data_IF_855549784875
#
_entry.id   IF_855549784875
#
_cell.length_a   1.000
_cell.length_b   1.000
_cell.length_c   1.000
_cell.angle_alpha   90.00
_cell.angle_beta   90.00
_cell.angle_gamma   90.00
#
_symmetry.space_group_name_H-M   'P 1'
#
loop_
_entity.id
_entity.type
_entity.pdbx_description
1 polymer ?
#
# COMPACT_ATOMS: atom_id res chain seq x y z
N UNK A 1 20.29 -47.06 3.33
CA UNK A 1 19.84 -45.73 3.78
C UNK A 1 19.72 -44.74 2.72
N UNK A 2 18.43 -43.95 2.26
CA UNK A 2 18.29 -42.05 2.44
C UNK A 2 18.13 -42.50 0.50
N UNK A 3 17.81 -42.21 -0.29
CA UNK A 3 17.07 -40.76 -0.60
C UNK A 3 16.26 -40.67 -1.86
N UNK A 4 14.74 -40.96 -2.10
CA UNK A 4 14.20 -39.90 -2.55
C UNK A 4 13.61 -40.08 -4.30
N UNK A 5 11.94 -40.55 -3.90
CA UNK A 5 11.22 -40.03 -5.04
C UNK A 5 11.59 -39.01 -6.03
N UNK A 6 11.29 -39.23 -7.17
CA UNK A 6 11.87 -38.11 -8.32
C UNK A 6 10.18 -38.01 -9.51
N UNK A 7 9.23 -37.28 -9.54
CA UNK A 7 8.83 -37.17 -10.79
C UNK A 7 7.67 -38.48 -11.37
N UNK A 8 6.67 -38.50 -11.06
CA UNK A 8 5.59 -38.79 -11.62
C UNK A 8 4.16 -37.72 -11.50
N UNK A 9 3.95 -36.97 -13.03
CA UNK A 9 2.64 -36.72 -13.24
C UNK A 9 2.74 -36.14 -14.72
N UNK A 10 3.15 -36.48 -15.98
CA UNK A 10 2.93 -36.08 -17.17
C UNK A 10 1.32 -36.01 -17.05
N UNK A 11 0.63 -35.69 -17.14
CA UNK A 11 -1.01 -35.74 -18.09
C UNK A 11 -1.30 -34.44 -19.01
N UNK A 12 -0.85 -34.37 -20.05
CA UNK A 12 -1.38 -35.62 -20.96
C UNK A 12 -2.65 -34.89 -20.96
N UNK A 13 -3.00 -33.45 -21.35
CA UNK A 13 -4.94 -33.25 -22.01
C UNK A 13 -4.47 -32.73 -23.37
N UNK A 14 -4.83 -33.47 -24.01
CA UNK A 14 -4.71 -33.21 -25.62
C UNK A 14 -6.31 -32.61 -25.49
N UNK A 15 -6.48 -31.26 -26.53
CA UNK A 15 -8.00 -30.58 -26.47
C UNK A 15 -7.76 -29.50 -28.15
N UNK A 16 -7.46 -29.39 -28.52
CA UNK A 16 -7.70 -28.65 -30.21
C UNK A 16 -8.82 -27.31 -29.68
N UNK A 17 -7.95 -26.42 -30.50
CA UNK A 17 -8.58 -25.50 -31.62
C UNK A 17 -9.69 -25.21 -31.35
N UNK A 18 -10.13 -23.86 -30.64
CA UNK A 18 -11.18 -22.89 -31.19
C UNK A 18 -11.09 -21.11 -31.30
N UNK A 19 -10.83 -20.57 -32.32
CA UNK A 19 -11.01 -19.49 -32.61
C UNK A 19 -12.43 -19.23 -32.49
N UNK A 20 -12.98 -18.82 -31.34
CA UNK A 20 -14.66 -17.78 -31.95
C UNK A 20 -14.55 -16.64 -31.18
N UNK A 21 -14.39 -16.08 -32.75
CA UNK A 21 -15.32 -14.32 -33.00
C UNK A 21 -16.76 -14.96 -32.69
N UNK A 22 -17.32 -14.22 -31.73
CA UNK A 22 -18.58 -14.08 -31.25
C UNK A 22 -19.47 -13.05 -30.00
N UNK A 23 -19.41 -12.09 -30.18
CA UNK A 23 -20.99 -11.54 -30.62
C UNK A 23 -21.43 -11.50 -28.78
N UNK A 24 -21.66 -10.11 -28.28
CA UNK A 24 -22.50 -9.19 -27.70
C UNK A 24 -23.63 -10.70 -26.72
N UNK A 25 -23.49 -9.89 -25.75
CA UNK A 25 -24.62 -9.84 -24.65
C UNK A 25 -25.13 -9.71 -23.55
N UNK A 26 -25.82 -8.85 -23.59
CA UNK A 26 -27.11 -8.14 -22.88
C UNK A 26 -27.10 -7.24 -21.52
N UNK A 27 -26.87 -6.18 -21.73
CA UNK A 27 -27.55 -5.33 -20.61
C UNK A 27 -28.07 -6.12 -19.17
N UNK A 28 -27.80 -5.95 -18.23
CA UNK A 28 -28.70 -6.43 -16.78
C UNK A 28 -27.79 -5.98 -15.67
N UNK A 29 -27.78 -4.70 -15.35
CA UNK A 29 -27.23 -3.99 -14.16
C UNK A 29 -27.15 -5.12 -12.87
N UNK A 30 -25.79 -5.15 -12.49
CA UNK A 30 -25.80 -5.85 -11.20
C UNK A 30 -25.69 -5.19 -10.66
N UNK A 31 -26.67 -5.15 -9.28
CA UNK A 31 -26.45 -4.42 -8.15
C UNK A 31 -24.89 -4.36 -7.91
N UNK A 32 -24.12 -3.79 -7.11
CA UNK A 32 -22.90 -3.72 -6.68
C UNK A 32 -23.01 -4.88 -5.12
N UNK A 33 -22.01 -5.92 -5.53
CA UNK A 33 -21.84 -6.78 -4.30
C UNK A 33 -21.08 -5.97 -2.70
N UNK A 34 -21.70 -6.26 -1.69
CA UNK A 34 -20.57 -5.65 -0.59
C UNK A 34 -20.42 -6.73 0.16
N UNK A 35 -19.32 -6.81 0.63
CA UNK A 35 -18.29 -7.31 1.44
C UNK A 35 -18.94 -7.29 2.78
N UNK A 36 -18.84 -8.09 3.70
CA UNK A 36 -18.91 -8.29 4.75
C UNK A 36 -18.92 -7.38 6.01
N UNK A 37 -18.77 -6.01 5.66
CA UNK A 37 -18.64 -4.66 6.02
C UNK A 37 -19.14 -3.67 5.53
N UNK A 38 -20.21 -4.10 4.43
CA UNK A 38 -20.81 -3.12 3.89
C UNK A 38 -20.35 -2.34 2.65
N UNK A 39 -19.24 -2.19 2.30
CA UNK A 39 -18.76 -1.28 1.52
C UNK A 39 -19.38 -1.06 0.06
N UNK A 40 -19.66 0.12 -0.60
CA UNK A 40 -19.92 -0.26 -2.29
C UNK A 40 -18.58 0.38 -2.95
N UNK A 41 -17.99 -0.61 -3.50
CA UNK A 41 -17.42 -0.12 -4.88
C UNK A 41 -17.23 1.11 -4.53
N UNK A 42 -16.69 2.08 -4.34
CA UNK A 42 -16.45 3.85 -4.83
C UNK A 42 -15.56 3.79 -5.78
N UNK A 43 -15.42 3.81 -7.02
CA UNK A 43 -14.69 3.54 -8.28
C UNK A 43 -14.36 5.14 -7.88
N UNK A 44 -13.21 4.90 -7.25
CA UNK A 44 -11.75 6.48 -7.09
C UNK A 44 -11.05 6.40 -8.71
N UNK A 45 -11.49 7.39 -9.50
CA UNK A 45 -11.13 7.48 -10.61
C UNK A 45 -9.30 7.77 -10.24
N UNK A 46 -9.07 6.73 -10.24
CA UNK A 46 -7.37 6.43 -11.37
C UNK A 46 -6.93 4.71 -11.29
N UNK A 47 -7.33 4.22 -12.27
CA UNK A 47 -7.26 2.71 -12.77
C UNK A 47 -6.59 1.58 -12.05
N UNK A 48 -7.51 0.97 -12.09
CA UNK A 48 -6.99 -0.83 -12.22
C UNK A 48 -6.60 -2.02 -11.14
N UNK A 49 -7.63 -1.97 -9.92
CA UNK A 49 -7.84 -3.34 -9.50
C UNK A 49 -7.19 -4.17 -11.12
N UNK A 50 -6.62 -5.16 -11.03
CA UNK A 50 -6.15 -6.08 -11.87
C UNK A 50 -4.72 -6.72 -12.24
N UNK A 51 -4.33 -7.65 -12.55
CA UNK A 51 -3.62 -8.49 -12.49
C UNK A 51 -2.69 -7.14 -13.85
N UNK A 52 -1.69 -6.50 -13.93
CA UNK A 52 -0.85 -5.91 -14.94
C UNK A 52 0.26 -6.90 -15.44
N UNK A 53 -0.13 -7.48 -16.63
CA UNK A 53 1.44 -8.31 -17.25
C UNK A 53 2.30 -6.94 -17.89
N UNK A 54 3.30 -7.53 -17.79
CA UNK A 54 4.77 -6.43 -18.22
C UNK A 54 4.84 -6.62 -19.87
N UNK A 55 4.60 -5.74 -20.41
CA UNK A 55 4.68 -5.72 -22.26
C UNK A 55 5.87 -5.97 -23.04
N UNK A 56 6.72 -6.77 -22.02
CA UNK A 56 8.27 -6.98 -22.38
C UNK A 56 8.54 -8.52 -21.41
N UNK A 57 8.14 -9.69 -22.17
CA UNK A 57 8.25 -10.65 -21.08
C UNK A 57 7.17 -11.47 -20.59
N UNK A 58 6.59 -11.28 -20.67
CA UNK A 58 5.12 -12.39 -19.99
C UNK A 58 5.36 -12.37 -18.22
N UNK A 59 6.08 -11.66 -17.91
CA UNK A 59 5.78 -11.85 -15.95
C UNK A 59 4.60 -11.06 -15.52
N UNK A 60 4.29 -11.78 -14.60
CA UNK A 60 2.92 -11.41 -14.17
C UNK A 60 2.94 -9.91 -13.42
N UNK A 61 2.98 -8.95 -12.86
CA UNK A 61 2.89 -7.80 -11.84
C UNK A 61 2.16 -8.27 -10.34
N UNK A 62 3.37 -8.44 -9.70
CA UNK A 62 1.92 -8.75 -8.63
C UNK A 62 1.60 -7.28 -7.70
N UNK A 63 0.04 -7.29 -7.86
CA UNK A 63 -0.46 -6.12 -7.00
C UNK A 63 0.37 -5.83 -5.76
N UNK A 64 0.43 -4.65 -5.31
CA UNK A 64 1.42 -3.44 -3.93
C UNK A 64 0.02 -4.32 -2.95
N UNK A 65 0.49 -4.63 -1.88
CA UNK A 65 -0.24 -4.42 -0.33
C UNK A 65 -0.84 -3.14 -0.24
N UNK A 66 -1.80 -2.59 -0.59
CA UNK A 66 -2.55 -1.51 -0.62
C UNK A 66 -2.81 -0.91 0.76
N UNK A 67 -3.17 -1.98 1.76
CA UNK A 67 -3.58 -2.40 2.78
C UNK A 67 -2.36 -2.06 4.13
N UNK A 68 -1.34 -2.25 3.52
CA UNK A 68 0.12 -2.29 4.51
C UNK A 68 1.03 -1.14 3.99
N UNK A 69 0.76 0.50 3.96
CA UNK A 69 1.85 1.55 3.56
C UNK A 69 2.76 1.49 4.76
N UNK A 70 2.49 1.10 5.47
CA UNK A 70 3.97 1.30 6.70
C UNK A 70 5.27 0.08 6.65
N UNK A 71 5.12 -0.63 5.18
CA UNK A 71 5.72 -1.52 4.89
C UNK A 71 6.74 -0.64 4.19
N UNK A 72 8.42 -0.53 4.50
CA UNK A 72 9.52 -0.03 3.88
C UNK A 72 9.72 -0.31 2.44
N UNK A 73 9.20 -1.27 1.83
CA UNK A 73 8.86 -1.92 0.31
C UNK A 73 8.05 -1.47 -0.23
N UNK A 74 7.15 -0.96 0.18
CA UNK A 74 5.85 -0.90 -0.39
C UNK A 74 5.83 0.64 -1.65
N UNK A 75 6.93 1.39 -1.49
CA UNK A 75 7.12 2.47 -2.48
C UNK A 75 7.91 1.55 -3.83
N UNK A 76 8.93 0.56 -3.32
CA UNK A 76 9.31 -0.26 -4.77
C UNK A 76 7.88 -1.49 -5.31
N UNK A 77 7.29 -2.31 -4.36
CA UNK A 77 6.20 -2.53 -4.67
C UNK A 77 5.57 -1.76 -5.87
N UNK A 78 5.13 -0.54 -5.48
CA UNK A 78 4.19 0.18 -6.09
C UNK A 78 4.95 0.73 -7.37
N UNK A 79 6.32 0.95 -7.56
CA UNK A 79 7.47 1.64 -8.35
C UNK A 79 7.37 0.66 -9.43
N UNK A 80 7.32 -1.02 -9.16
CA UNK A 80 7.49 -1.65 -10.32
C UNK A 80 5.86 -2.12 -10.48
N UNK A 81 4.74 -1.97 -10.38
CA UNK A 81 3.25 -1.69 -10.69
C UNK A 81 3.29 -0.89 -11.74
N UNK A 82 3.33 0.54 -11.59
CA UNK A 82 3.48 1.33 -12.12
C UNK A 82 4.48 1.64 -13.43
N UNK A 83 5.02 0.81 -13.67
CA UNK A 83 6.58 0.99 -14.61
C UNK A 83 5.90 1.32 -16.14
N UNK A 84 6.27 2.12 -16.93
CA UNK A 84 7.41 2.96 -16.67
C UNK A 84 7.31 4.25 -16.05
N UNK A 85 6.11 4.46 -15.53
CA UNK A 85 5.63 5.55 -14.97
C UNK A 85 6.50 6.23 -13.72
N UNK A 86 6.80 7.22 -12.91
CA UNK A 86 7.55 7.65 -12.04
C UNK A 86 6.42 7.90 -10.82
N UNK A 87 7.03 7.84 -10.02
CA UNK A 87 6.11 8.10 -8.65
C UNK A 87 6.98 9.94 -8.12
N UNK A 88 5.88 10.42 -7.56
CA UNK A 88 6.27 11.55 -7.11
C UNK A 88 6.31 11.14 -5.55
N UNK A 89 7.76 11.21 -5.20
CA UNK A 89 7.63 10.67 -4.23
C UNK A 89 7.61 12.52 -3.02
N UNK A 90 8.05 11.34 -1.56
CA UNK A 90 7.91 12.75 -0.58
C UNK A 90 9.24 13.33 -0.27
N UNK A 91 10.25 14.41 -0.71
CA UNK A 91 11.25 14.67 -0.79
C UNK A 91 12.12 14.27 0.49
N UNK A 92 13.77 13.41 0.80
CA UNK A 92 14.05 13.04 1.33
C UNK A 92 14.20 13.99 2.86
N UNK A 93 14.54 15.29 2.37
CA UNK A 93 14.64 16.15 3.62
C UNK A 93 13.10 16.77 4.18
N UNK A 94 11.85 16.38 3.80
CA UNK A 94 10.87 16.68 4.15
C UNK A 94 10.35 15.12 4.83
N UNK A 95 10.59 14.01 4.72
CA UNK A 95 10.71 13.27 5.48
C UNK A 95 11.24 13.03 6.49
N UNK A 96 12.82 13.12 6.48
CA UNK A 96 13.53 13.20 7.64
C UNK A 96 12.99 14.45 9.10
N UNK A 97 12.34 15.50 8.46
CA UNK A 97 11.53 16.46 8.96
C UNK A 97 10.21 15.94 9.86
N UNK A 98 9.62 15.44 8.82
CA UNK A 98 8.56 14.80 9.72
C UNK A 98 9.02 13.70 10.45
N UNK A 99 9.59 12.87 10.56
CA UNK A 99 10.27 11.51 11.16
C UNK A 99 10.84 12.10 12.78
N UNK A 100 11.36 13.34 12.31
CA UNK A 100 12.25 14.17 13.64
C UNK A 100 10.78 14.50 14.35
N UNK A 101 9.91 15.19 13.70
CA UNK A 101 8.80 15.84 14.66
C UNK A 101 8.07 14.24 15.69
N UNK A 102 7.47 13.61 14.68
CA UNK A 102 7.30 12.18 14.83
C UNK A 102 7.98 11.63 16.28
N UNK A 103 9.56 11.79 16.01
CA UNK A 103 10.34 11.39 16.97
C UNK A 103 10.25 12.37 18.50
N UNK A 104 10.38 13.68 18.30
CA UNK A 104 10.02 14.67 19.21
C UNK A 104 8.84 14.41 20.33
N UNK A 105 7.80 13.97 19.75
CA UNK A 105 6.02 13.33 19.89
C UNK A 105 6.49 12.51 20.88
N UNK A 106 7.30 11.71 20.53
CA UNK A 106 7.10 10.08 21.80
C UNK A 106 7.95 10.69 22.86
N UNK A 107 9.06 11.33 23.02
CA UNK A 107 9.63 11.79 23.65
C UNK A 107 9.00 13.20 24.75
N UNK A 108 7.87 13.74 25.02
CA UNK A 108 7.95 14.46 25.89
C UNK A 108 7.11 13.90 26.84
N UNK A 109 7.66 14.55 28.34
CA UNK A 109 6.90 14.36 29.61
C UNK A 109 5.42 14.23 29.44
N UNK A 110 4.95 12.87 29.93
CA UNK A 110 3.72 12.03 29.59
C UNK A 110 2.49 12.89 30.19
N UNK A 111 2.47 13.96 30.45
CA UNK A 111 1.06 14.98 30.32
C UNK A 111 1.13 16.24 29.06
N UNK A 112 2.10 15.75 28.38
CA UNK A 112 1.32 16.93 27.33
C UNK A 112 0.47 16.01 26.21
N UNK A 113 -0.32 16.80 26.01
CA UNK A 113 -1.29 16.50 24.34
C UNK A 113 -0.88 16.59 22.68
N UNK A 114 0.48 17.68 23.06
CA UNK A 114 0.95 18.29 21.98
C UNK A 114 1.42 16.71 21.42
N UNK A 115 1.86 15.76 21.93
CA UNK A 115 2.14 14.59 21.08
C UNK A 115 1.39 14.06 19.75
N UNK A 116 0.24 13.83 20.02
CA UNK A 116 -1.41 13.60 19.57
C UNK A 116 -1.31 14.78 18.18
N UNK A 117 -1.26 15.92 18.56
CA UNK A 117 -1.66 17.08 17.62
C UNK A 117 -0.50 16.90 16.62
N UNK A 118 1.04 16.75 16.83
CA UNK A 118 2.25 16.42 16.39
C UNK A 118 1.82 15.32 15.01
N UNK A 119 1.49 14.22 15.57
CA UNK A 119 1.15 12.77 14.87
C UNK A 119 -0.03 13.29 13.66
N UNK A 120 -1.41 13.92 14.32
CA UNK A 120 -2.47 14.72 13.25
C UNK A 120 -1.61 15.21 11.99
N UNK A 121 -0.47 15.98 13.13
CA UNK A 121 -0.15 17.45 12.19
C UNK A 121 0.95 16.37 10.66
N UNK A 122 1.22 15.70 10.46
CA UNK A 122 2.07 14.66 9.96
C UNK A 122 1.28 13.68 9.22
N UNK A 123 0.32 12.79 9.95
CA UNK A 123 -0.60 11.97 8.81
C UNK A 123 -1.82 12.79 8.38
N UNK A 124 -2.38 13.92 8.47
CA UNK A 124 -3.68 14.49 8.18
C UNK A 124 -3.23 15.41 7.14
N UNK A 125 -2.06 16.39 7.40
CA UNK A 125 -1.75 17.47 6.90
C UNK A 125 -0.51 17.23 5.87
N UNK A 126 0.54 16.64 6.17
CA UNK A 126 1.54 16.77 5.19
C UNK A 126 1.50 15.53 4.34
N UNK A 127 1.03 14.55 4.86
CA UNK A 127 1.28 13.41 3.70
C UNK A 127 0.10 13.46 2.62
N UNK A 128 0.50 13.00 1.80
CA UNK A 128 -0.83 13.16 0.61
C UNK A 128 -1.38 11.91 -0.10
N UNK A 129 -0.07 11.35 -0.22
CA UNK A 129 -0.54 9.53 -0.38
C UNK A 129 0.41 8.56 0.08
N UNK A 130 -0.03 7.13 0.12
CA UNK A 130 0.48 6.09 1.13
C UNK A 130 1.88 5.90 0.46
N UNK A 131 2.47 5.99 -0.94
CA UNK A 131 3.65 5.76 -1.04
C UNK A 131 4.68 6.96 -0.39
N UNK A 132 4.49 7.90 0.41
CA UNK A 132 4.93 8.78 1.42
C UNK A 132 4.62 8.82 2.75
N UNK A 133 4.14 7.69 3.16
CA UNK A 133 3.59 7.06 4.26
C UNK A 133 4.61 6.20 4.35
N UNK A 134 5.36 5.24 3.44
CA UNK A 134 6.17 4.05 3.35
C UNK A 134 7.47 4.85 3.44
N UNK A 135 7.87 6.35 2.41
CA UNK A 135 8.76 7.00 2.36
C UNK A 135 9.10 7.61 3.71
N UNK A 136 8.50 8.08 4.79
CA UNK A 136 8.28 8.34 6.01
C UNK A 136 9.02 7.63 6.75
N UNK A 137 8.44 6.06 7.06
CA UNK A 137 8.75 4.80 7.46
C UNK A 137 10.33 4.51 7.12
N UNK A 138 10.21 4.48 6.15
CA UNK A 138 11.81 4.32 5.73
C UNK A 138 12.56 5.26 6.61
N UNK A 139 12.43 6.79 6.08
CA UNK A 139 13.21 7.99 6.99
C UNK A 139 13.34 7.63 8.19
N UNK A 140 12.30 7.79 8.87
CA UNK A 140 12.15 6.97 10.17
C UNK A 140 12.89 6.45 10.83
N UNK A 141 13.02 4.64 10.32
CA UNK A 141 13.95 3.64 10.32
C UNK A 141 15.51 4.73 10.15
N UNK A 142 15.68 4.96 9.12
CA UNK A 142 17.41 5.18 8.91
C UNK A 142 17.90 6.15 9.59
N UNK A 143 16.86 7.39 10.52
CA UNK A 143 17.69 8.12 11.20
C UNK A 143 17.23 7.50 12.62
N UNK A 144 16.74 6.70 13.11
CA UNK A 144 16.45 6.14 14.29
C UNK A 144 16.70 4.45 14.77
N UNK A 145 17.06 3.72 13.62
CA UNK A 145 16.91 2.58 13.82
C UNK A 145 15.71 1.54 14.23
N UNK A 146 14.34 1.76 14.31
CA UNK A 146 13.86 1.95 15.38
C UNK A 146 11.95 1.81 14.34
N UNK A 147 11.25 0.55 14.12
CA UNK A 147 10.46 0.73 13.55
C UNK A 147 9.14 1.81 13.74
N UNK A 148 9.02 2.61 12.96
CA UNK A 148 8.04 3.86 13.20
C UNK A 148 6.59 3.93 13.60
N UNK A 149 5.95 2.26 13.56
CA UNK A 149 5.16 2.09 14.20
C UNK A 149 4.95 1.33 15.16
N UNK A 150 6.11 0.64 15.76
CA UNK A 150 6.29 0.51 17.02
C UNK A 150 6.50 1.76 17.93
N UNK A 151 7.66 2.45 17.30
CA UNK A 151 7.77 4.08 18.04
C UNK A 151 6.14 4.54 18.71
N UNK A 152 5.18 4.91 17.39
CA UNK A 152 3.91 5.39 17.78
C UNK A 152 2.98 4.82 18.67
N UNK A 153 2.93 3.54 18.65
CA UNK A 153 2.45 2.48 19.12
C UNK A 153 2.98 2.21 20.49
N UNK A 154 4.14 2.79 21.18
CA UNK A 154 4.56 2.58 22.06
C UNK A 154 3.87 4.24 23.22
N UNK A 155 3.49 4.63 22.73
CA UNK A 155 3.08 6.41 23.00
C UNK A 155 1.84 6.51 22.90
N UNK A 156 1.51 6.00 21.93
CA UNK A 156 -0.14 6.20 21.85
C UNK A 156 -1.78 4.98 21.87
N UNK A 157 -2.55 5.51 22.71
CA UNK A 157 -3.29 4.30 23.07
C UNK A 157 -3.77 3.52 21.63
N UNK A 158 -4.13 2.33 21.09
CA UNK A 158 -5.38 1.59 20.08
C UNK A 158 -6.46 2.96 19.51
N UNK A 159 -6.43 3.53 20.63
CA UNK A 159 -7.66 4.38 19.80
C UNK A 159 -7.52 5.84 19.19
N UNK A 160 -6.16 6.23 19.76
CA UNK A 160 -5.27 7.18 19.16
C UNK A 160 -4.46 6.78 17.54
N UNK A 161 -4.03 5.90 17.85
CA UNK A 161 -3.45 4.95 16.69
C UNK A 161 -4.45 5.24 15.71
N UNK A 162 -5.66 4.54 15.82
CA UNK A 162 -6.99 4.30 14.90
C UNK A 162 -7.12 5.92 14.24
N UNK A 163 -7.23 7.11 15.18
CA UNK A 163 -7.77 8.30 15.03
C UNK A 163 -6.77 9.44 14.38
N UNK A 164 -5.11 8.97 14.44
CA UNK A 164 -4.33 10.15 14.34
C UNK A 164 -3.84 9.30 12.89
N UNK A 165 -3.19 8.31 12.98
CA UNK A 165 -2.49 7.82 11.94
C UNK A 165 -3.63 6.88 10.85
N UNK A 166 -3.66 5.87 11.26
CA UNK A 166 -4.83 4.55 10.55
C UNK A 166 -5.97 5.52 9.39
N UNK A 167 -7.04 5.97 10.27
CA UNK A 167 -7.54 6.89 9.25
C UNK A 167 -7.57 7.53 8.49
N UNK A 168 -6.75 8.64 9.17
CA UNK A 168 -6.41 9.43 7.96
C UNK A 168 -5.56 8.87 6.52
N UNK A 169 -4.38 8.03 7.15
CA UNK A 169 -3.93 6.83 5.83
C UNK A 169 -4.59 6.25 4.84
N UNK A 170 -5.90 5.72 5.32
CA UNK A 170 -6.87 5.06 4.86
C UNK A 170 -7.44 5.98 3.50
N UNK A 171 -7.61 7.01 3.68
CA UNK A 171 -8.25 8.27 3.26
C UNK A 171 -7.11 8.46 1.75
N UNK A 172 -5.75 8.66 2.36
CA UNK A 172 -5.17 8.91 0.76
C UNK A 172 -5.23 7.77 0.31
N UNK A 173 -5.01 8.70 -1.68
CA UNK A 173 -4.42 7.61 -2.55
C UNK A 173 -3.57 6.76 -2.44
N UNK A 174 -3.46 5.94 -2.97
CA UNK A 174 -2.40 4.58 -3.20
C UNK A 174 -1.18 5.08 -3.74
N UNK A 175 -1.07 6.19 -4.52
CA UNK A 175 0.16 6.73 -5.27
C UNK A 175 -0.39 8.05 -5.67
N UNK A 176 0.77 8.51 -6.11
CA UNK A 176 0.76 9.98 -7.07
C UNK A 176 2.11 9.31 -8.15
N UNK A 177 1.79 9.58 -9.84
CA UNK A 177 2.86 9.90 -10.26
C UNK A 177 3.46 11.45 -10.53
N UNK A 178 4.72 11.64 -11.88
CA UNK A 178 4.56 12.89 -12.11
C UNK A 178 4.48 13.06 -13.58
N UNK A 179 3.59 13.86 -13.49
CA UNK A 179 2.88 14.47 -14.76
C UNK A 179 4.43 15.01 -16.09
#
# INVERSE_FOLDING_TARGET
MKISKTAWWIIAGAGVVGLSVGGYSIYKRKRPKTDKYGRREDKSSDIAGGVQTSRAGGQALTQPDWSNPYDMNYQKDVQAWIAPKKLRLLPRSEADTYAKQLKAAGGGAWYKNDDEKAVEGVFAKKLRDKVAVASLSRAFWDLYKKDMWQHLAGFLSKKEMEKYVHAPVRKLPNYRILN
#
